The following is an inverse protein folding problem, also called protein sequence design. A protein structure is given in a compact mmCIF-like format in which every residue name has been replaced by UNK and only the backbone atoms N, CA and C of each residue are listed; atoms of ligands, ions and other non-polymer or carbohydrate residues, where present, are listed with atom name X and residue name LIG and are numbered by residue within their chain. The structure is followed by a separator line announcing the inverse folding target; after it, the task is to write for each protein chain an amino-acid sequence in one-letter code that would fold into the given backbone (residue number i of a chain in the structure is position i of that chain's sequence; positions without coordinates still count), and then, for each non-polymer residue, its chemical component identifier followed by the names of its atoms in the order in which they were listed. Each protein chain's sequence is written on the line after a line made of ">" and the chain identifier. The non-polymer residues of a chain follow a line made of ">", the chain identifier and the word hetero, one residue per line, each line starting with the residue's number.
data_IF_356062529652
#
_entry.id   IF_356062529652
#
_cell.length_a   1.000
_cell.length_b   1.000
_cell.length_c   1.000
_cell.angle_alpha   90.00
_cell.angle_beta   90.00
_cell.angle_gamma   90.00
#
_symmetry.space_group_name_H-M   'P 1'
#
loop_
_entity.id
_entity.type
_entity.pdbx_description
1 polymer ?
#
# COMPACT_ATOMS: atom_id res chain seq x y z
N UNK A 1 7.11 -17.24 -9.05
CA UNK A 1 8.03 -16.08 -8.51
C UNK A 1 8.69 -16.38 -7.44
N UNK A 2 9.70 -15.92 -7.49
CA UNK A 2 10.95 -16.34 -6.40
C UNK A 2 10.74 -16.00 -4.87
N UNK A 3 11.28 -17.42 -4.21
CA UNK A 3 11.29 -17.80 -3.23
C UNK A 3 12.44 -17.03 -2.19
N UNK A 4 11.91 -15.86 -1.35
CA UNK A 4 12.85 -15.48 -0.66
C UNK A 4 13.25 -15.76 0.47
N UNK A 5 13.96 -17.24 0.56
CA UNK A 5 14.21 -18.15 2.05
C UNK A 5 15.98 -17.24 1.97
N UNK A 6 16.12 -16.58 3.47
CA UNK A 6 17.63 -16.13 2.89
C UNK A 6 17.81 -15.08 4.26
N UNK A 7 18.47 -15.13 5.05
CA UNK A 7 18.80 -14.31 6.33
C UNK A 7 20.06 -13.34 5.86
N UNK A 8 20.30 -13.17 4.46
CA UNK A 8 20.41 -11.96 4.10
C UNK A 8 19.79 -10.40 4.58
N UNK A 9 20.23 -9.20 4.77
CA UNK A 9 19.63 -8.10 4.83
C UNK A 9 19.22 -7.90 3.77
N UNK A 10 17.67 -7.88 3.64
CA UNK A 10 16.74 -8.08 2.52
C UNK A 10 16.86 -6.64 2.52
N UNK A 11 17.80 -5.72 1.50
CA UNK A 11 17.73 -4.42 0.76
C UNK A 11 16.03 -4.45 0.20
N UNK A 12 14.98 -4.41 1.25
CA UNK A 12 14.12 -3.49 0.81
C UNK A 12 13.68 -3.04 -0.60
N UNK A 13 13.29 -3.23 -1.93
CA UNK A 13 13.34 -2.74 -2.77
C UNK A 13 12.79 -0.73 -3.03
N UNK A 14 13.56 -0.18 -3.64
CA UNK A 14 13.11 1.12 -3.23
C UNK A 14 11.85 1.17 -4.11
N UNK A 15 10.48 2.40 -3.07
CA UNK A 15 9.24 2.39 -4.11
C UNK A 15 9.80 3.38 -5.33
N UNK A 16 8.93 3.20 -6.69
CA UNK A 16 8.93 3.80 -7.76
C UNK A 16 9.29 5.00 -7.89
N UNK A 17 8.38 5.46 -6.74
CA UNK A 17 7.87 7.08 -6.87
C UNK A 17 9.46 7.77 -6.33
N UNK A 18 9.93 7.14 -5.10
CA UNK A 18 11.74 7.49 -4.74
C UNK A 18 12.68 7.71 -5.77
N UNK A 19 12.27 6.22 -6.73
CA UNK A 19 13.38 6.67 -7.52
C UNK A 19 13.29 7.05 -8.64
N UNK A 20 11.89 7.30 -9.29
CA UNK A 20 11.76 8.69 -10.11
C UNK A 20 12.25 10.05 -8.98
N UNK A 21 11.70 9.90 -7.72
CA UNK A 21 12.14 11.59 -7.46
C UNK A 21 14.00 11.37 -7.61
N UNK A 22 14.51 10.76 -7.36
CA UNK A 22 16.30 10.44 -7.05
C UNK A 22 16.76 10.72 -8.42
N UNK A 23 15.39 10.19 -9.69
CA UNK A 23 15.89 10.27 -11.23
C UNK A 23 15.97 12.02 -11.52
N UNK A 24 15.09 12.58 -11.03
CA UNK A 24 14.23 14.36 -11.05
C UNK A 24 15.51 15.04 -10.49
N UNK A 25 16.28 14.29 -8.92
CA UNK A 25 17.69 15.05 -8.50
C UNK A 25 18.61 15.18 -9.51
N UNK A 26 18.71 13.85 -10.15
CA UNK A 26 20.03 13.61 -10.62
C UNK A 26 19.98 14.44 -11.97
N UNK A 27 18.58 14.58 -12.54
CA UNK A 27 18.43 15.53 -14.16
C UNK A 27 18.95 16.73 -13.60
N UNK A 28 18.22 17.24 -12.32
CA UNK A 28 18.46 19.27 -12.38
C UNK A 28 20.02 19.36 -11.92
N UNK A 29 20.87 18.82 -11.26
CA UNK A 29 21.93 18.66 -10.86
C UNK A 29 22.58 18.25 -12.29
N UNK A 30 22.85 17.41 -12.99
CA UNK A 30 23.47 17.53 -13.95
C UNK A 30 23.29 18.45 -15.07
N UNK A 31 22.09 19.21 -14.82
CA UNK A 31 22.04 20.40 -15.51
C UNK A 31 22.69 21.62 -15.36
N UNK A 32 22.29 21.88 -13.91
CA UNK A 32 23.18 22.57 -13.16
C UNK A 32 24.82 22.75 -13.42
N UNK A 33 25.51 21.73 -13.52
CA UNK A 33 26.71 21.21 -13.57
C UNK A 33 27.34 21.50 -14.94
N UNK A 34 26.48 21.40 -16.18
CA UNK A 34 26.57 21.62 -17.52
C UNK A 34 26.45 23.05 -17.73
N UNK A 35 26.17 23.59 -16.80
CA UNK A 35 26.35 25.13 -17.41
C UNK A 35 27.22 25.99 -16.36
N UNK A 36 27.76 25.20 -15.51
CA UNK A 36 28.87 25.59 -14.84
C UNK A 36 30.33 25.18 -15.89
N UNK A 37 30.20 23.69 -16.06
CA UNK A 37 31.51 22.92 -16.81
C UNK A 37 32.20 23.41 -18.21
N UNK A 38 33.05 23.46 -18.72
CA UNK A 38 33.79 23.36 -19.40
C UNK A 38 32.68 22.64 -20.63
N UNK A 39 33.22 22.82 -22.28
CA UNK A 39 32.44 22.25 -23.10
C UNK A 39 32.99 20.83 -23.16
N UNK A 40 34.28 20.12 -23.10
CA UNK A 40 34.56 18.87 -22.80
C UNK A 40 33.58 17.82 -21.72
N UNK A 41 32.87 18.33 -20.58
CA UNK A 41 31.80 17.46 -19.62
C UNK A 41 30.34 17.96 -20.36
N UNK A 42 30.03 18.87 -20.75
CA UNK A 42 28.64 19.26 -21.21
C UNK A 42 28.08 18.32 -21.91
N UNK A 43 28.99 17.88 -22.94
CA UNK A 43 28.29 16.74 -23.50
C UNK A 43 27.85 15.35 -22.69
N UNK A 44 29.27 14.77 -21.88
CA UNK A 44 28.60 14.01 -20.48
C UNK A 44 27.71 13.96 -19.92
N UNK A 45 27.95 15.05 -19.60
CA UNK A 45 26.47 15.65 -18.59
C UNK A 45 25.25 15.38 -19.14
N UNK A 46 24.69 15.75 -20.19
CA UNK A 46 23.95 15.88 -20.79
C UNK A 46 23.29 14.63 -21.65
N UNK A 47 23.99 13.90 -21.90
CA UNK A 47 24.08 12.02 -21.85
C UNK A 47 23.21 11.51 -20.52
N UNK A 48 24.39 12.14 -19.20
CA UNK A 48 23.44 11.68 -17.94
C UNK A 48 22.04 12.15 -17.70
N UNK A 49 21.71 13.10 -18.75
CA UNK A 49 20.51 13.75 -18.24
C UNK A 49 19.46 13.15 -18.83
N UNK A 50 19.71 13.07 -20.24
CA UNK A 50 18.75 12.07 -21.02
C UNK A 50 18.77 10.44 -20.80
N UNK A 51 19.47 9.75 -20.54
CA UNK A 51 19.68 8.68 -20.01
C UNK A 51 18.86 7.98 -18.94
N UNK A 52 19.18 8.68 -17.80
CA UNK A 52 18.54 8.81 -16.43
C UNK A 52 16.93 8.88 -16.52
N UNK A 53 16.00 9.19 -17.22
CA UNK A 53 15.01 9.32 -17.15
C UNK A 53 14.40 8.03 -18.28
N UNK A 54 15.31 7.77 -18.81
CA UNK A 54 14.70 6.48 -20.30
C UNK A 54 15.42 5.03 -19.75
N UNK A 55 16.77 5.46 -18.82
CA UNK A 55 16.62 4.32 -17.98
C UNK A 55 15.79 4.07 -16.64
N UNK A 56 15.00 4.66 -16.48
CA UNK A 56 14.16 4.83 -15.68
C UNK A 56 12.58 4.09 -16.11
N UNK A 57 12.00 4.26 -17.01
CA UNK A 57 10.84 4.22 -18.28
C UNK A 57 11.21 3.14 -18.66
N UNK A 58 12.39 2.60 -18.71
CA UNK A 58 13.00 1.04 -19.44
C UNK A 58 13.02 0.17 -18.07
N UNK A 59 13.08 0.31 -17.12
CA UNK A 59 13.08 -0.39 -15.76
C UNK A 59 11.93 -0.18 -15.26
N UNK A 60 11.12 0.53 -15.53
CA UNK A 60 9.69 0.54 -14.30
C UNK A 60 9.27 1.05 -16.29
N UNK A 61 8.87 -0.11 -16.79
CA UNK A 61 7.81 0.32 -17.67
C UNK A 61 6.48 0.40 -17.63
N UNK A 62 5.46 2.19 -18.24
CA UNK A 62 3.77 2.03 -17.51
C UNK A 62 3.36 0.82 -18.32
N UNK A 63 2.56 0.24 -17.61
CA UNK A 63 1.71 -0.66 -18.28
C UNK A 63 0.29 -0.30 -17.55
N UNK A 64 -0.77 -0.78 -18.54
CA UNK A 64 -2.04 -0.81 -18.43
C UNK A 64 -2.43 0.26 -19.05
N UNK A 65 -3.98 0.84 -18.47
CA UNK A 65 -5.09 1.68 -19.21
C UNK A 65 -4.68 3.38 -19.28
N UNK A 66 -3.79 3.65 -17.70
CA UNK A 66 -2.97 4.63 -18.01
C UNK A 66 -1.68 5.09 -18.01
N UNK A 67 -1.10 3.92 -19.02
CA UNK A 67 0.55 3.79 -19.27
C UNK A 67 0.87 5.32 -19.66
N UNK A 68 0.14 5.70 -20.43
CA UNK A 68 0.23 7.37 -21.32
C UNK A 68 0.62 8.22 -20.30
N UNK A 69 -0.29 7.87 -19.36
CA UNK A 69 -0.18 9.55 -18.26
C UNK A 69 1.34 9.21 -17.44
N UNK A 70 1.50 8.46 -16.74
CA UNK A 70 3.02 8.29 -16.57
C UNK A 70 3.99 8.11 -17.29
N UNK A 71 4.22 7.93 -18.75
CA UNK A 71 5.03 8.66 -19.48
C UNK A 71 5.05 10.40 -19.60
N UNK A 72 3.82 10.90 -19.71
CA UNK A 72 3.59 11.97 -19.06
C UNK A 72 4.24 13.02 -18.41
N UNK A 73 4.16 12.06 -16.73
CA UNK A 73 4.62 12.28 -15.73
C UNK A 73 6.04 12.68 -15.32
N UNK A 74 6.41 11.46 -16.34
CA UNK A 74 8.00 11.32 -16.09
C UNK A 74 8.63 12.04 -17.09
N UNK A 75 8.31 12.47 -18.20
CA UNK A 75 9.05 12.85 -19.23
C UNK A 75 8.69 14.60 -18.95
N UNK A 76 7.68 15.10 -18.87
CA UNK A 76 7.20 16.32 -18.14
C UNK A 76 7.47 16.86 -16.57
N UNK A 77 7.61 15.88 -15.78
CA UNK A 77 9.03 16.13 -14.74
C UNK A 77 10.34 16.41 -14.90
N UNK A 78 11.13 15.27 -15.71
CA UNK A 78 12.25 15.62 -16.45
C UNK A 78 12.49 17.12 -16.61
N UNK A 79 11.67 17.50 -17.51
CA UNK A 79 11.57 18.61 -18.71
C UNK A 79 11.70 19.92 -17.42
N UNK A 80 10.85 20.09 -16.45
CA UNK A 80 10.87 20.35 -15.48
C UNK A 80 11.56 20.65 -14.68
N UNK A 81 12.42 19.61 -14.00
CA UNK A 81 14.02 19.32 -13.47
C UNK A 81 15.11 19.93 -14.37
N UNK A 82 14.73 20.36 -15.12
CA UNK A 82 15.71 20.47 -16.36
C UNK A 82 16.16 22.37 -16.43
N UNK A 83 14.47 22.30 -16.50
CA UNK A 83 14.47 23.91 -16.10
C UNK A 83 15.28 24.25 -14.80
N UNK A 84 14.83 23.70 -14.25
CA UNK A 84 15.37 24.03 -12.67
C UNK A 84 16.60 24.02 -12.36
N UNK A 85 17.48 23.04 -12.95
CA UNK A 85 18.67 22.74 -13.11
C UNK A 85 19.40 23.80 -13.45
N UNK A 86 18.73 23.90 -14.66
CA UNK A 86 19.70 25.18 -15.66
C UNK A 86 19.54 26.60 -15.42
N UNK A 87 18.29 26.95 -14.52
CA UNK A 87 18.18 28.30 -13.74
C UNK A 87 19.17 28.50 -12.52
N UNK A 88 19.50 26.89 -12.07
CA UNK A 88 20.12 27.18 -10.97
C UNK A 88 21.53 27.18 -11.06
N UNK A 89 22.01 26.57 -11.79
CA UNK A 89 23.65 27.03 -12.38
C UNK A 89 23.78 27.86 -13.15
N UNK A 90 22.79 28.52 -13.89
CA UNK A 90 23.09 30.08 -14.26
C UNK A 90 23.12 30.70 -13.04
N UNK A 91 22.54 30.52 -12.10
CA UNK A 91 22.52 31.63 -10.46
C UNK A 91 24.00 31.37 -9.70
N UNK A 92 24.27 30.11 -10.02
CA UNK A 92 25.77 29.99 -9.41
C UNK A 92 26.48 30.12 -10.10
N UNK A 93 26.68 30.40 -11.62
CA UNK A 93 28.25 31.20 -12.92
C UNK A 93 27.75 32.60 -12.43
N UNK A 94 26.51 32.95 -12.34
CA UNK A 94 26.39 34.56 -11.88
C UNK A 94 27.03 35.28 -11.07
N UNK A 95 26.67 34.48 -9.83
CA UNK A 95 27.27 34.64 -8.48
C UNK A 95 29.04 34.49 -8.35
N UNK A 96 29.40 33.77 -9.73
CA UNK A 96 30.56 33.76 -10.05
C UNK A 96 31.70 32.84 -8.50
N UNK A 97 30.66 31.58 -8.34
CA UNK A 97 30.63 30.21 -7.63
C UNK A 97 31.85 29.39 -8.19
N UNK A 98 32.99 29.30 -7.41
CA UNK A 98 34.11 28.44 -8.37
C UNK A 98 33.27 27.22 -8.10
N UNK A 99 33.64 26.53 -9.33
CA UNK A 99 33.40 25.15 -10.10
C UNK A 99 33.51 23.95 -9.12
N UNK A 100 34.20 24.01 -7.94
CA UNK A 100 34.72 23.13 -6.84
C UNK A 100 33.49 23.02 -5.64
N UNK A 101 33.22 24.51 -5.42
CA UNK A 101 32.13 24.64 -4.10
C UNK A 101 30.95 24.63 -5.27
N UNK A 102 30.64 24.81 -6.04
CA UNK A 102 29.07 24.39 -6.81
C UNK A 102 29.07 23.12 -6.93
N UNK A 103 30.43 22.11 -7.39
CA UNK A 103 30.51 20.67 -6.97
C UNK A 103 29.96 20.24 -5.72
N UNK A 104 30.14 21.19 -4.66
CA UNK A 104 30.17 20.76 -3.20
C UNK A 104 28.52 20.87 -2.58
N UNK A 105 28.52 22.23 -3.14
CA UNK A 105 26.84 22.59 -2.63
C UNK A 105 26.03 21.50 -3.65
N UNK A 106 25.93 21.24 -4.76
CA UNK A 106 25.22 20.61 -5.53
C UNK A 106 25.00 19.16 -4.46
N UNK A 107 25.95 18.13 -4.55
CA UNK A 107 26.79 16.99 -3.68
C UNK A 107 26.20 17.23 -2.36
N UNK A 108 26.09 18.16 -1.79
CA UNK A 108 25.33 17.47 -0.53
C UNK A 108 23.69 18.27 -0.40
N UNK A 109 23.35 18.80 -1.50
CA UNK A 109 21.73 19.16 -1.43
C UNK A 109 21.38 17.47 -1.95
N UNK A 110 22.39 17.07 -3.06
CA UNK A 110 21.88 15.37 -3.51
C UNK A 110 22.01 14.87 -2.55
N UNK A 111 23.06 14.57 -1.35
CA UNK A 111 22.81 13.68 -0.88
C UNK A 111 22.10 13.78 0.64
N UNK A 112 21.94 15.30 0.80
CA UNK A 112 20.63 15.39 1.81
C UNK A 112 19.52 14.81 0.95
N UNK A 113 18.46 15.10 -0.05
CA UNK A 113 17.47 14.99 -0.36
C UNK A 113 17.52 13.13 -0.62
N UNK A 114 18.58 12.55 -0.89
CA UNK A 114 18.64 11.37 -1.20
C UNK A 114 18.38 10.39 -0.04
N UNK A 115 19.45 11.44 1.11
CA UNK A 115 19.10 10.82 2.23
C UNK A 115 18.08 10.48 3.16
N UNK A 116 17.00 11.86 3.30
CA UNK A 116 16.15 12.06 3.52
C UNK A 116 14.55 11.31 3.14
N UNK A 117 14.86 11.15 1.34
CA UNK A 117 13.99 10.03 0.92
C UNK A 117 14.44 8.87 0.61
N UNK A 118 15.69 8.01 1.60
CA UNK A 118 15.38 6.83 2.03
C UNK A 118 15.63 6.78 3.77
N UNK A 119 15.24 7.91 3.92
CA UNK A 119 15.02 7.99 5.72
C UNK A 119 13.36 7.87 5.75
N UNK A 120 12.31 8.82 4.83
CA UNK A 120 11.06 8.16 4.60
C UNK A 120 10.58 6.62 4.49
N UNK A 121 11.63 5.61 3.86
CA UNK A 121 11.06 4.86 3.48
C UNK A 121 11.69 3.58 4.36
N UNK A 122 12.42 4.20 5.22
CA UNK A 122 13.51 3.17 6.08
C UNK A 122 12.17 2.39 7.09
N UNK A 123 11.74 1.47 7.01
CA UNK A 123 11.32 0.45 7.81
C UNK A 123 12.09 -0.06 8.96
N UNK A 124 12.17 0.03 10.42
CA UNK A 124 12.92 -0.58 11.29
C UNK A 124 12.78 -2.14 11.75
N UNK A 125 13.69 -2.89 11.48
CA UNK A 125 13.67 -4.63 11.83
C UNK A 125 12.73 -4.81 12.87
N UNK A 126 12.52 -3.59 13.91
CA UNK A 126 11.58 -3.97 15.09
C UNK A 126 10.30 -3.60 14.64
N UNK A 127 9.90 -3.13 13.63
CA UNK A 127 8.21 -3.16 13.78
C UNK A 127 8.12 -4.11 12.14
N UNK A 128 9.12 -3.90 11.24
CA UNK A 128 9.20 -5.01 9.95
C UNK A 128 8.03 -6.47 10.29
N UNK A 129 8.83 -7.23 11.25
CA UNK A 129 8.11 -8.12 11.98
C UNK A 129 7.07 -8.38 13.36
N UNK A 130 6.84 -7.11 13.54
CA UNK A 130 5.57 -7.04 14.57
C UNK A 130 4.44 -6.73 14.22
N UNK A 131 3.26 -7.05 14.68
CA UNK A 131 1.94 -6.61 14.78
C UNK A 131 2.08 -5.12 14.89
N UNK A 132 0.89 -4.88 13.98
CA UNK A 132 0.26 -3.10 14.32
C UNK A 132 -0.55 -3.21 15.63
N UNK A 133 -0.74 -1.95 16.60
CA UNK A 133 -1.73 -1.94 17.48
C UNK A 133 -2.10 -0.71 16.95
N UNK A 134 -3.45 -1.29 16.95
CA UNK A 134 -4.75 -0.22 16.20
C UNK A 134 -5.93 -0.25 17.68
N UNK A 135 -6.08 1.53 17.81
CA UNK A 135 -7.22 1.15 18.32
C UNK A 135 -8.68 2.16 17.77
N UNK A 136 -9.58 1.16 18.03
CA UNK A 136 -11.03 1.47 17.10
C UNK A 136 -12.16 1.74 17.97
N UNK A 137 -12.75 2.69 18.27
CA UNK A 137 -14.19 2.64 18.95
C UNK A 137 -13.57 2.45 20.74
N UNK A 138 -12.35 2.39 21.29
CA UNK A 138 -11.78 2.35 22.35
C UNK A 138 -11.47 0.95 22.20
N UNK A 139 -11.42 -0.21 21.39
CA UNK A 139 -11.56 -1.57 21.44
C UNK A 139 -10.00 -1.74 20.84
N UNK A 140 -8.69 -2.29 21.41
CA UNK A 140 -7.50 -2.53 20.73
C UNK A 140 -7.50 -3.72 20.38
N UNK A 141 -6.54 -3.71 19.37
CA UNK A 141 -6.78 -4.64 17.59
C UNK A 141 -5.36 -4.89 17.31
N UNK A 142 -5.05 -6.14 17.22
CA UNK A 142 -3.26 -6.59 16.81
C UNK A 142 -3.08 -7.18 15.40
N UNK A 143 -2.95 -6.53 14.75
CA UNK A 143 -2.65 -6.75 13.44
C UNK A 143 -1.30 -7.31 12.92
N UNK A 144 -0.97 -8.49 12.32
CA UNK A 144 -0.33 -8.95 11.83
C UNK A 144 0.40 -8.35 10.42
N UNK A 145 1.47 -7.91 10.17
CA UNK A 145 2.22 -7.28 8.77
C UNK A 145 1.87 -8.17 7.48
N UNK A 146 1.61 -9.38 7.86
CA UNK A 146 1.26 -10.53 6.60
C UNK A 146 -0.02 -10.33 6.10
N UNK A 147 -0.77 -9.74 7.10
CA UNK A 147 -2.61 -8.97 6.58
C UNK A 147 -2.68 -7.81 5.69
N UNK A 148 -1.58 -7.04 5.54
CA UNK A 148 -1.68 -6.20 4.83
C UNK A 148 -2.76 -5.42 5.30
N UNK A 149 -2.60 -4.77 5.88
CA UNK A 149 -4.23 -3.87 6.61
C UNK A 149 -4.11 -2.62 6.07
N UNK A 150 -5.19 -1.83 5.13
CA UNK A 150 -5.29 -0.81 5.04
C UNK A 150 -6.10 0.32 6.31
N UNK A 151 -5.44 1.17 6.63
CA UNK A 151 -5.58 2.05 8.13
C UNK A 151 -6.23 3.21 7.69
N UNK A 152 -7.32 3.59 8.15
CA UNK A 152 -8.02 5.17 7.81
C UNK A 152 -7.79 5.64 8.89
N UNK A 153 -8.12 6.80 8.69
CA UNK A 153 -8.00 7.75 10.01
C UNK A 153 -8.20 9.34 9.17
N UNK A 154 -9.69 9.60 9.55
CA UNK A 154 -10.01 11.31 8.75
C UNK A 154 -10.32 10.51 7.13
N UNK A 155 -9.25 11.77 6.76
CA UNK A 155 -8.93 11.27 5.05
C UNK A 155 -7.84 10.73 4.81
N UNK A 156 -6.41 10.22 6.06
CA UNK A 156 -5.41 9.59 5.80
C UNK A 156 -6.08 8.25 5.19
N UNK A 157 -5.48 7.85 4.49
CA UNK A 157 -5.03 6.17 4.32
C UNK A 157 -3.74 5.79 3.63
N UNK A 158 -3.69 4.72 4.65
CA UNK A 158 -2.35 3.89 4.35
C UNK A 158 -2.36 2.63 4.67
N UNK A 159 -1.32 2.31 4.46
CA UNK A 159 -0.88 0.37 3.97
C UNK A 159 -0.04 0.11 4.98
N UNK A 160 0.06 -0.76 5.94
CA UNK A 160 1.08 -1.42 6.54
C UNK A 160 1.20 -3.15 6.25
N UNK A 161 2.65 -3.48 6.25
CA UNK A 161 3.07 -4.56 5.87
C UNK A 161 3.02 -4.98 4.22
N UNK A 162 2.81 -3.62 3.65
CA UNK A 162 3.22 -3.91 2.19
C UNK A 162 4.42 -3.69 1.68
N UNK A 163 4.94 -4.29 0.71
CA UNK A 163 6.04 -3.96 0.09
C UNK A 163 6.10 -2.82 -0.31
N UNK A 164 5.27 -2.63 -1.23
CA UNK A 164 4.73 -1.77 -2.44
C UNK A 164 4.61 -0.22 -2.11
N UNK A 165 3.93 -0.02 -0.50
CA UNK A 165 4.29 0.90 0.05
C UNK A 165 4.11 1.12 1.57
N UNK A 166 5.95 1.15 0.94
CA UNK A 166 6.91 1.33 2.21
C UNK A 166 7.30 2.56 3.10
N UNK A 167 6.88 3.91 1.99
CA UNK A 167 6.17 5.04 2.65
C UNK A 167 5.20 5.36 3.65
N UNK A 168 4.34 4.32 3.33
CA UNK A 168 3.27 4.48 4.41
C UNK A 168 3.20 3.17 5.32
N UNK A 169 4.04 2.36 5.54
CA UNK A 169 4.47 1.25 6.14
C UNK A 169 5.83 2.00 7.37
N UNK A 170 6.91 2.69 6.61
CA UNK A 170 7.82 3.24 7.45
C UNK A 170 6.62 4.58 8.42
N UNK A 171 5.74 5.18 7.85
CA UNK A 171 5.16 5.85 8.75
C UNK A 171 4.21 5.62 9.54
N UNK A 172 3.22 4.49 9.43
CA UNK A 172 2.41 3.64 10.42
C UNK A 172 3.66 2.60 11.70
N UNK A 173 4.94 2.93 11.49
CA UNK A 173 6.28 2.21 12.22
C UNK A 173 6.12 3.88 13.33
N UNK A 174 6.71 4.73 12.67
CA UNK A 174 7.20 5.78 13.29
C UNK A 174 5.90 6.13 13.95
N UNK A 175 4.93 6.54 13.91
CA UNK A 175 3.68 6.55 14.89
C UNK A 175 3.09 5.91 15.52
N UNK A 176 3.48 4.32 15.70
CA UNK A 176 3.39 3.69 16.14
C UNK A 176 4.52 3.49 17.38
N UNK A 177 5.45 4.10 17.31
CA UNK A 177 6.37 3.98 17.93
C UNK A 177 7.27 2.49 17.96
N UNK A 178 7.39 2.15 16.37
CA UNK A 178 7.92 0.89 16.30
C UNK A 178 6.88 -0.20 16.36
N UNK A 179 5.81 -0.16 16.67
CA UNK A 179 4.37 -1.26 16.86
C UNK A 179 4.54 -1.29 18.52
N UNK A 180 4.99 -0.41 18.99
CA UNK A 180 5.18 -0.29 20.80
C UNK A 180 3.72 0.63 21.31
N UNK A 181 3.55 1.41 20.49
CA UNK A 181 2.04 1.94 20.98
C UNK A 181 0.81 2.03 19.83
N UNK A 182 -0.39 1.69 20.37
CA UNK A 182 -1.51 1.83 20.15
C UNK A 182 -1.75 3.16 19.23
N UNK A 183 -1.96 3.26 17.71
CA UNK A 183 -2.68 4.15 17.03
C UNK A 183 -4.07 4.22 16.32
N UNK A 184 -4.90 5.51 16.84
CA UNK A 184 -6.41 5.53 16.74
C UNK A 184 -6.45 5.37 15.36
N UNK A 185 -7.51 4.87 14.99
CA UNK A 185 -7.87 4.63 13.27
C UNK A 185 -9.62 4.27 13.78
N UNK A 186 -9.95 5.10 12.57
CA UNK A 186 -11.72 5.11 12.27
C UNK A 186 -12.11 3.58 11.54
N UNK A 187 -10.95 3.30 10.84
CA UNK A 187 -11.14 1.95 10.02
C UNK A 187 -10.13 0.89 10.02
N UNK A 188 -10.47 -0.08 9.62
CA UNK A 188 -9.50 -1.35 9.48
C UNK A 188 -9.78 -1.85 8.07
N UNK A 189 -9.41 -1.45 7.03
CA UNK A 189 -9.85 -2.60 5.91
C UNK A 189 -8.87 -3.63 5.64
N UNK A 190 -8.94 -5.30 5.22
CA UNK A 190 -8.09 -6.56 5.30
C UNK A 190 -8.27 -6.87 3.64
N UNK A 191 -7.46 -7.06 2.41
CA UNK A 191 -7.86 -7.88 1.16
C UNK A 191 -7.30 -9.10 1.98
N UNK A 192 -7.87 -9.91 2.28
CA UNK A 192 -7.77 -11.62 1.76
C UNK A 192 -7.01 -11.71 1.11
N UNK A 193 -7.51 -11.45 -0.96
CA UNK A 193 -7.03 -12.24 -1.83
C UNK A 193 -5.84 -11.24 -1.78
N UNK A 194 -5.49 -10.20 -1.23
CA UNK A 194 -4.21 -9.91 -1.88
C UNK A 194 -3.19 -10.41 -0.77
N UNK A 195 -3.31 -10.65 0.53
CA UNK A 195 -2.50 -11.02 1.46
C UNK A 195 -2.44 -12.45 1.44
N UNK A 196 -2.92 -12.98 0.69
CA UNK A 196 -3.19 -14.87 0.98
C UNK A 196 -1.76 -15.04 1.05
N UNK A 197 -1.41 -14.93 -0.13
CA UNK A 197 0.36 -15.60 -0.55
C UNK A 197 1.25 -15.15 0.74
N UNK A 198 0.79 -13.82 1.03
CA UNK A 198 2.15 -13.39 1.94
C UNK A 198 1.84 -14.36 3.64
N UNK A 199 0.62 -14.70 3.95
CA UNK A 199 0.43 -15.73 5.19
C UNK A 199 0.43 -16.99 4.70
N UNK A 200 -0.31 -17.13 4.11
CA UNK A 200 0.47 -18.74 3.46
C UNK A 200 2.08 -18.93 3.41
N UNK A 201 2.71 -18.37 3.22
CA UNK A 201 4.28 -17.98 3.08
C UNK A 201 5.16 -18.06 4.26
N UNK A 202 4.08 -17.13 5.17
CA UNK A 202 4.63 -17.13 6.51
C UNK A 202 4.12 -18.35 7.78
N UNK A 203 3.28 -18.61 7.33
CA UNK A 203 2.88 -20.44 7.77
C UNK A 203 3.36 -21.91 7.60
N UNK A 204 4.26 -21.53 6.64
CA UNK A 204 5.17 -22.65 5.73
C UNK A 204 6.19 -21.99 6.09
N UNK A 205 6.65 -21.39 6.94
CA UNK A 205 7.92 -21.14 7.34
C UNK A 205 8.62 -22.33 9.27
N UNK A 206 9.97 -22.04 8.96
CA UNK A 206 10.36 -23.10 9.84
C UNK A 206 10.25 -22.74 11.25
N UNK A 207 9.64 -21.08 11.37
CA UNK A 207 8.73 -20.93 12.63
C UNK A 207 7.62 -20.34 12.52
N UNK A 208 6.24 -20.87 12.17
CA UNK A 208 5.42 -20.11 12.29
C UNK A 208 4.52 -19.40 13.47
N UNK A 209 4.40 -17.92 13.07
CA UNK A 209 3.43 -17.72 13.84
C UNK A 209 2.32 -18.49 14.98
N UNK A 210 2.02 -18.21 16.52
CA UNK A 210 0.90 -19.28 16.76
C UNK A 210 0.05 -19.05 15.90
N UNK A 211 -0.51 -17.69 15.56
CA UNK A 211 -2.16 -17.33 14.66
C UNK A 211 -2.07 -18.24 13.63
N UNK A 212 -1.16 -19.31 12.96
CA UNK A 212 -0.95 -19.84 11.71
C UNK A 212 -2.01 -21.20 11.85
N UNK A 213 -2.22 -21.56 13.43
CA UNK A 213 -2.77 -22.62 13.62
C UNK A 213 -4.55 -22.42 12.90
N UNK A 214 -5.01 -21.33 13.48
CA UNK A 214 -6.47 -21.15 12.82
C UNK A 214 -6.24 -20.54 11.23
N UNK A 215 -5.57 -20.60 10.68
CA UNK A 215 -5.21 -19.95 9.43
C UNK A 215 -5.77 -20.69 8.48
N UNK A 216 -6.71 -20.88 7.30
CA UNK A 216 -6.89 -21.71 6.35
C UNK A 216 -6.35 -21.06 4.91
N UNK A 217 -5.87 -21.18 3.97
CA UNK A 217 -5.82 -20.32 3.04
C UNK A 217 -7.25 -20.35 1.94
N UNK A 218 -7.83 -21.62 1.46
CA UNK A 218 -9.00 -21.66 0.88
C UNK A 218 -10.23 -20.36 1.04
N UNK A 219 -10.47 -20.35 2.16
CA UNK A 219 -11.25 -19.08 2.08
C UNK A 219 -10.92 -17.67 2.08
N UNK A 220 -9.85 -17.45 2.44
CA UNK A 220 -8.68 -16.11 2.07
C UNK A 220 -8.50 -15.98 0.99
N UNK A 221 -8.39 -16.87 -0.29
CA UNK A 221 -8.05 -16.68 -1.54
C UNK A 221 -8.87 -15.78 -2.13
N UNK A 222 -10.58 -16.02 -1.71
CA UNK A 222 -11.61 -15.80 -2.36
C UNK A 222 -12.52 -14.66 -2.26
N UNK A 223 -11.91 -13.75 -0.29
CA UNK A 223 -12.42 -12.63 0.57
C UNK A 223 -11.83 -11.45 -0.44
N UNK A 224 -12.39 -10.70 -0.62
CA UNK A 224 -12.04 -9.00 -1.24
C UNK A 224 -12.17 -8.16 0.16
N UNK A 225 -13.01 -7.99 0.94
CA UNK A 225 -12.41 -7.21 1.45
C UNK A 225 -13.33 -7.57 3.00
N UNK A 226 -12.31 -7.29 4.30
CA UNK A 226 -12.96 -7.46 5.45
C UNK A 226 -12.92 -5.88 6.26
N UNK A 227 -13.82 -5.30 6.68
CA UNK A 227 -13.58 -4.32 6.79
C UNK A 227 -13.71 -4.12 8.26
N UNK A 228 -13.40 -3.19 9.30
CA UNK A 228 -13.68 -3.37 10.66
C UNK A 228 -13.97 -1.57 10.89
N UNK A 229 -15.65 -1.05 11.48
CA UNK A 229 -15.57 0.24 11.68
C UNK A 229 -16.54 0.33 13.26
N UNK A 230 -16.58 1.81 13.30
CA UNK A 230 -18.02 2.27 14.50
C UNK A 230 -19.04 1.64 14.06
N UNK A 231 -19.66 1.35 14.49
CA UNK A 231 -21.30 0.92 14.72
C UNK A 231 -22.01 2.53 14.49
N UNK A 232 -21.60 3.47 14.22
CA UNK A 232 -22.31 4.62 13.34
C UNK A 232 -21.97 5.49 12.48
N UNK A 233 -20.95 4.87 12.12
CA UNK A 233 -20.55 5.60 10.33
C UNK A 233 -21.46 5.03 9.23
N UNK A 234 -21.97 6.56 8.84
CA UNK A 234 -23.39 6.42 7.97
C UNK A 234 -22.64 6.07 6.39
N UNK A 235 -21.54 5.80 6.59
CA UNK A 235 -20.64 4.81 5.22
C UNK A 235 -21.18 3.59 4.79
N UNK A 236 -21.80 2.84 6.16
CA UNK A 236 -22.81 1.80 6.03
C UNK A 236 -23.87 1.74 5.54
N UNK A 237 -24.08 2.27 3.94
CA UNK A 237 -25.01 2.39 3.02
C UNK A 237 -25.11 0.78 2.74
N UNK A 238 -25.65 -0.36 2.96
CA UNK A 238 -26.17 -1.32 3.06
C UNK A 238 -27.02 -1.85 1.53
N UNK A 239 -26.85 -0.90 0.31
CA UNK A 239 -27.25 -0.87 -0.47
C UNK A 239 -28.32 -1.61 -0.58
N UNK A 240 -28.23 -3.06 -0.98
CA UNK A 240 -28.48 -3.82 -1.23
C UNK A 240 -29.62 -4.32 -0.49
N UNK A 241 -29.57 -3.94 0.90
CA UNK A 241 -31.10 -4.45 2.29
C UNK A 241 -32.24 -3.54 1.33
N UNK A 242 -32.02 -2.53 1.38
CA UNK A 242 -32.99 -1.23 1.15
C UNK A 242 -33.44 -1.96 -0.19
N UNK A 243 -32.46 -2.51 -1.62
CA UNK A 243 -33.19 -1.99 -3.09
C UNK A 243 -33.91 -3.20 -3.11
N UNK A 244 -35.28 -2.87 -2.77
CA UNK A 244 -36.38 -3.92 -3.64
C UNK A 244 -36.37 -3.98 -4.92
N UNK A 245 -35.97 -5.06 -5.32
CA UNK A 245 -35.87 -4.88 -6.75
C UNK A 245 -35.64 -6.24 -7.35
N UNK A 246 -36.10 -7.30 -8.11
CA UNK A 246 -36.09 -8.44 -9.08
C UNK A 246 -34.73 -9.61 -8.88
N UNK A 247 -33.95 -8.85 -8.36
CA UNK A 247 -32.68 -9.96 -8.17
C UNK A 247 -33.12 -11.02 -7.63
N UNK A 248 -32.20 -12.64 -7.86
CA UNK A 248 -32.48 -13.82 -6.99
C UNK A 248 -31.76 -13.29 -5.47
N UNK A 249 -32.07 -12.54 -4.58
CA UNK A 249 -31.02 -12.34 -3.04
C UNK A 249 -31.46 -12.93 -2.30
N UNK A 250 -30.68 -13.94 -1.95
CA UNK A 250 -31.02 -14.40 -0.32
C UNK A 250 -30.26 -13.80 0.86
N UNK A 251 -31.04 -13.84 1.42
CA UNK A 251 -30.95 -12.88 2.66
C UNK A 251 -31.31 -13.30 3.89
N UNK A 252 -30.08 -13.43 5.18
CA UNK A 252 -29.96 -14.09 6.61
C UNK A 252 -30.05 -12.63 7.11
N UNK A 253 -30.83 -12.86 8.61
CA UNK A 253 -30.60 -12.15 9.64
C UNK A 253 -31.57 -10.91 9.39
N UNK A 254 -31.02 -9.21 9.95
CA UNK A 254 -31.48 -8.31 10.15
C UNK A 254 -30.43 -7.43 9.58
N UNK A 255 -31.10 -5.58 9.90
CA UNK A 255 -30.04 -4.53 9.65
C UNK A 255 -28.82 -4.45 10.48
N UNK A 256 -29.22 -4.58 11.87
CA UNK A 256 -27.93 -5.02 12.46
C UNK A 256 -26.28 -6.11 12.36
N UNK A 257 -27.10 -7.39 11.78
CA UNK A 257 -26.45 -9.09 12.14
C UNK A 257 -27.03 -9.40 10.57
N UNK A 258 -26.64 -9.65 9.49
CA UNK A 258 -27.09 -10.59 8.40
C UNK A 258 -26.32 -10.79 7.73
N UNK A 259 -26.73 -11.60 6.41
CA UNK A 259 -25.85 -11.53 5.07
C UNK A 259 -26.68 -11.13 3.65
N UNK A 260 -26.26 -10.76 2.90
CA UNK A 260 -26.75 -10.79 1.51
C UNK A 260 -26.35 -11.31 0.45
N UNK A 261 -26.46 -12.49 -0.10
CA UNK A 261 -25.66 -12.53 -1.52
C UNK A 261 -26.60 -12.71 -2.74
N UNK A 262 -26.34 -11.67 -3.98
CA UNK A 262 -27.37 -11.36 -4.85
C UNK A 262 -26.81 -12.02 -6.64
N UNK A 263 -26.75 -12.32 -6.91
CA UNK A 263 -26.45 -12.50 -8.81
C UNK A 263 -26.67 -11.70 -9.44
N UNK A 264 -25.53 -10.68 -9.97
CA UNK A 264 -25.74 -9.71 -10.78
C UNK A 264 -26.02 -10.15 -12.14
N UNK A 265 -27.14 -9.50 -12.76
CA UNK A 265 -27.46 -10.11 -14.12
C UNK A 265 -26.65 -9.34 -15.14
N UNK A 266 -25.95 -7.84 -14.79
CA UNK A 266 -25.30 -7.52 -15.64
C UNK A 266 -23.92 -8.03 -15.65
N UNK A 267 -23.13 -9.06 -15.07
CA UNK A 267 -21.75 -9.88 -15.25
C UNK A 267 -22.10 -11.23 -14.81
N UNK A 268 -23.58 -11.60 -14.35
CA UNK A 268 -23.38 -12.54 -13.59
C UNK A 268 -22.71 -13.52 -12.18
N UNK A 269 -22.17 -12.13 -11.75
CA UNK A 269 -21.20 -12.65 -10.35
C UNK A 269 -21.91 -12.11 -9.52
N UNK A 270 -21.62 -13.25 -8.83
CA UNK A 270 -22.04 -13.51 -6.95
C UNK A 270 -21.56 -13.05 -6.63
N UNK A 271 -22.46 -11.79 -5.81
CA UNK A 271 -21.74 -10.60 -5.10
C UNK A 271 -22.23 -10.90 -3.49
N UNK A 272 -21.77 -11.53 -1.94
CA UNK A 272 -22.22 -11.85 -1.23
C UNK A 272 -21.64 -10.86 -0.34
N UNK A 273 -22.38 -10.17 0.84
CA UNK A 273 -22.01 -9.50 2.06
C UNK A 273 -22.42 -9.71 3.47
N UNK A 274 -21.66 -10.31 4.32
CA UNK A 274 -21.65 -10.14 5.60
C UNK A 274 -21.78 -9.14 6.71
N UNK A 275 -22.46 -8.63 7.47
CA UNK A 275 -22.29 -7.74 8.91
C UNK A 275 -22.84 -8.37 9.66
N UNK A 276 -21.97 -7.98 11.21
CA UNK A 276 -21.86 -8.44 12.37
C UNK A 276 -21.58 -7.29 13.21
N UNK A 277 -22.13 -6.77 14.69
CA UNK A 277 -21.47 -6.00 15.71
C UNK A 277 -19.69 -7.38 16.58
N UNK A 278 -19.11 -6.18 16.47
CA UNK A 278 -17.94 -6.49 17.26
C UNK A 278 -17.46 -5.83 18.39
N UNK A 279 -16.69 -6.56 19.18
CA UNK A 279 -16.37 -6.37 20.81
C UNK A 279 -17.38 -5.89 21.51
N UNK A 280 -16.75 -5.84 22.93
CA UNK A 280 -18.13 -5.58 23.85
C UNK A 280 -19.16 -4.08 23.71
N UNK A 281 -19.84 -4.26 24.12
CA UNK A 281 -21.23 -3.05 23.98
C UNK A 281 -20.72 -2.61 22.42
N UNK A 282 -20.90 -3.83 21.53
CA UNK A 282 -21.42 -3.63 19.89
C UNK A 282 -20.97 -2.54 19.70
N UNK A 283 -19.90 -1.67 19.28
CA UNK A 283 -19.50 -0.35 19.12
C UNK A 283 -18.81 -0.55 17.68
N UNK A 284 -18.86 -1.61 17.25
CA UNK A 284 -18.10 -1.95 16.36
C UNK A 284 -18.69 -2.68 15.00
N UNK A 285 -18.49 -2.63 14.08
CA UNK A 285 -19.42 -3.54 12.61
C UNK A 285 -18.13 -4.07 12.11
N UNK A 286 -18.28 -5.69 11.77
CA UNK A 286 -17.34 -6.33 11.16
C UNK A 286 -17.87 -6.43 9.37
N UNK A 287 -17.57 -6.24 8.28
CA UNK A 287 -18.63 -6.40 6.92
C UNK A 287 -17.19 -7.29 6.11
N UNK A 288 -18.09 -7.89 5.59
CA UNK A 288 -17.16 -8.75 4.35
C UNK A 288 -17.14 -9.08 3.51
N UNK A 289 -16.92 -8.70 1.73
CA UNK A 289 -17.23 -9.02 0.50
C UNK A 289 -16.23 -10.08 -0.09
N UNK A 290 -16.60 -10.66 -0.88
CA UNK A 290 -16.36 -11.50 -2.59
C UNK A 290 -15.79 -10.88 -3.52
N UNK A 291 -14.82 -10.96 -3.86
CA UNK A 291 -14.16 -10.59 -5.22
C UNK A 291 -14.28 -11.68 -6.49
N UNK A 292 -14.11 -12.92 -6.07
CA UNK A 292 -13.97 -13.79 -7.08
C UNK A 292 -15.02 -14.25 -7.69
N UNK A 293 -14.29 -15.05 -8.72
CA UNK A 293 -15.78 -15.53 -9.51
C UNK A 293 -15.53 -16.88 -9.63
N UNK A 294 -15.02 -17.41 -8.62
CA UNK A 294 -15.32 -18.83 -8.15
C UNK A 294 -16.90 -19.26 -7.78
N UNK A 295 -17.11 -18.05 -6.95
CA UNK A 295 -18.71 -17.91 -6.45
C UNK A 295 -19.66 -18.16 -7.29
N UNK A 296 -19.90 -17.88 -8.82
CA UNK A 296 -20.79 -17.66 -9.57
C UNK A 296 -21.12 -19.09 -10.05
N UNK A 297 -20.50 -19.94 -9.49
CA UNK A 297 -21.10 -21.58 -9.45
C UNK A 297 -21.38 -22.48 -8.45
N UNK A 298 -20.97 -21.57 -7.46
CA UNK A 298 -20.42 -22.25 -6.16
C UNK A 298 -22.74 -22.18 -5.58
N UNK A 299 -23.42 -22.84 -4.57
CA UNK A 299 -24.03 -22.87 -4.15
C UNK A 299 -24.05 -21.47 -2.80
N UNK A 300 -25.11 -20.60 -3.18
CA UNK A 300 -25.05 -19.46 -1.99
C UNK A 300 -25.08 -19.58 -0.58
N UNK A 301 -25.81 -20.83 0.15
CA UNK A 301 -25.29 -21.25 1.41
C UNK A 301 -23.82 -21.48 1.97
N UNK A 302 -22.97 -22.08 0.37
CA UNK A 302 -21.65 -22.44 0.90
C UNK A 302 -20.64 -21.07 0.85
N UNK A 303 -21.26 -20.33 -0.56
CA UNK A 303 -20.84 -19.02 -0.73
C UNK A 303 -20.73 -18.16 0.93
N UNK A 304 -21.35 -17.94 1.28
CA UNK A 304 -22.08 -17.24 2.55
C UNK A 304 -21.17 -17.79 3.84
N UNK A 305 -20.96 -19.39 3.97
CA UNK A 305 -20.49 -19.92 4.61
C UNK A 305 -18.72 -19.69 4.91
N UNK A 306 -17.60 -19.57 3.44
CA UNK A 306 -16.86 -19.49 3.26
C UNK A 306 -16.61 -18.22 3.57
N UNK A 307 -17.60 -17.16 3.54
CA UNK A 307 -17.20 -15.44 4.14
C UNK A 307 -17.41 -15.85 5.30
N UNK A 308 -18.24 -16.32 6.04
CA UNK A 308 -18.35 -16.64 7.25
C UNK A 308 -17.28 -17.11 8.03
N UNK A 309 -16.19 -18.21 7.47
CA UNK A 309 -15.10 -18.59 8.11
C UNK A 309 -14.03 -17.67 7.71
N UNK A 310 -13.96 -17.09 6.77
CA UNK A 310 -12.94 -16.18 6.70
C UNK A 310 -12.93 -15.25 7.63
N UNK A 311 -13.65 -14.36 7.64
CA UNK A 311 -14.45 -13.31 9.20
C UNK A 311 -13.71 -14.12 10.02
N UNK A 312 -14.31 -15.11 10.56
CA UNK A 312 -14.21 -15.81 12.17
C UNK A 312 -12.82 -15.96 12.33
N UNK A 313 -11.92 -16.80 11.13
CA UNK A 313 -10.23 -16.14 11.26
C UNK A 313 -9.78 -14.94 11.23
N UNK A 314 -9.97 -14.17 10.51
CA UNK A 314 -9.71 -12.62 10.77
C UNK A 314 -10.04 -12.20 12.15
N UNK A 315 -11.08 -12.34 12.56
CA UNK A 315 -11.32 -11.81 14.06
C UNK A 315 -10.32 -12.38 15.11
N UNK A 316 -10.04 -13.57 14.61
CA UNK A 316 -9.54 -15.23 15.52
C UNK A 316 -7.94 -14.80 15.75
N UNK A 317 -7.27 -13.89 14.26
CA UNK A 317 -6.38 -13.46 14.02
C UNK A 317 -5.73 -12.19 14.90
N UNK A 318 -6.74 -11.35 14.85
CA UNK A 318 -6.97 -10.10 15.24
C UNK A 318 -7.34 -10.14 16.79
N UNK A 319 -8.14 -10.70 17.42
CA UNK A 319 -7.93 -10.40 18.70
C UNK A 319 -7.09 -11.59 19.79
N UNK A 320 -5.77 -11.71 19.90
CA UNK A 320 -4.86 -12.53 20.17
C UNK A 320 -3.69 -11.47 20.58
#
# INVERSE_FOLDING_TARGET
>A
MQCFGGKGSKLFPLNPSTVFQLVLIGVALSAALAVQCGWRWRITLVFIMVALPAAFLWSEAPTGQYAGLAYLIVLGGAAIALVVGVIFGRALRIATIGTMFTFAVIFFVAASAAGLQLYRQHVPESCSGSPIHVRIAGKNLRIPPEMRPRLKNGDDIGHFGSVDRKSDFAWFCRISENGTRPIDMDTVGLTPASSHSAMTATCSGDEPPNWCSIYSPEPYRFIGNILIAPEAEPGFHLPYWKEGGSLKKDRQGDLNFGSVCLLSDADSLTQCWAWQPFGEGSRLTISTNNLDRTFDGMPIEQAREMIRQARKVALSIIDQ
#
